data_IF_079711219518
#
_entry.id   IF_079711219518
#
_cell.length_a   1.000
_cell.length_b   1.000
_cell.length_c   1.000
_cell.angle_alpha   90.00
_cell.angle_beta   90.00
_cell.angle_gamma   90.00
#
_symmetry.space_group_name_H-M   'P 1'
#
loop_
_entity.id
_entity.type
_entity.pdbx_description
1 polymer ?
#
# COMPACT_ATOMS: atom_id res chain seq x y z
N UNK A 1 -6.37 -7.06 5.80
CA UNK A 1 -5.18 -6.88 6.62
C UNK A 1 -4.48 -7.82 7.38
N UNK A 2 -5.36 -8.52 8.10
CA UNK A 2 -5.07 -10.34 8.47
C UNK A 2 -3.92 -10.96 8.26
N UNK A 3 -4.31 -11.87 6.20
CA UNK A 3 -3.77 -12.51 6.18
C UNK A 3 -1.94 -12.13 5.62
N UNK A 4 -1.80 -10.41 5.74
CA UNK A 4 -0.45 -9.90 5.21
C UNK A 4 0.80 -9.82 6.15
N UNK A 5 0.30 -10.06 7.58
CA UNK A 5 0.98 -10.23 8.71
C UNK A 5 2.01 -11.38 9.01
N UNK A 6 1.42 -13.00 7.98
CA UNK A 6 2.07 -14.52 8.15
C UNK A 6 3.11 -14.71 7.66
N UNK A 7 2.85 -13.49 6.21
CA UNK A 7 3.44 -14.08 4.25
C UNK A 7 4.08 -13.00 4.34
N UNK A 8 5.20 -12.89 4.51
CA UNK A 8 6.26 -11.77 3.24
C UNK A 8 5.80 -11.56 1.80
N UNK A 9 5.66 -12.52 1.18
CA UNK A 9 5.08 -12.80 0.15
C UNK A 9 3.61 -12.33 -0.53
N UNK A 10 2.84 -12.30 0.28
CA UNK A 10 1.23 -11.97 0.39
C UNK A 10 0.95 -10.27 0.29
N UNK A 11 2.06 -9.27 -0.50
CA UNK A 11 1.49 -8.39 -0.65
C UNK A 11 0.44 -8.07 -1.31
N UNK A 12 -1.02 -8.86 -0.77
CA UNK A 12 -2.15 -8.02 -1.63
C UNK A 12 -1.94 -6.89 -1.97
N UNK A 13 -3.02 -7.15 -3.58
CA UNK A 13 -3.11 -5.85 -4.30
C UNK A 13 -3.97 -4.66 -3.74
N UNK A 14 -3.07 -3.79 -3.28
CA UNK A 14 -3.64 -2.37 -2.68
C UNK A 14 -5.25 -2.00 -3.31
N UNK A 15 -6.28 -2.51 -2.56
CA UNK A 15 -7.54 -2.37 -3.56
C UNK A 15 -8.30 -0.70 -3.20
N UNK A 16 -7.69 -0.18 -2.11
CA UNK A 16 -7.97 0.89 -2.15
C UNK A 16 -6.51 2.15 -1.43
N UNK A 17 -6.08 2.99 -2.05
CA UNK A 17 -4.89 3.28 -1.59
C UNK A 17 -5.43 3.78 -0.81
N UNK A 18 -6.27 5.32 -1.20
CA UNK A 18 -6.71 6.37 0.39
C UNK A 18 -7.19 5.68 1.60
N UNK A 19 -7.86 4.92 1.29
CA UNK A 19 -8.21 3.97 2.63
C UNK A 19 -7.09 3.73 3.77
N UNK A 20 -6.12 3.03 2.66
CA UNK A 20 -4.89 2.50 3.21
C UNK A 20 -4.63 4.08 3.72
N UNK A 21 -3.76 4.69 3.08
CA UNK A 21 -3.10 6.17 3.85
C UNK A 21 -3.71 6.43 5.00
N UNK A 22 -5.34 6.36 5.00
CA UNK A 22 -5.63 7.01 5.92
C UNK A 22 -5.84 6.22 7.36
N UNK A 23 -6.02 4.74 6.60
CA UNK A 23 -5.77 4.15 8.16
C UNK A 23 -4.07 4.23 8.47
N UNK A 24 -3.38 4.40 7.94
CA UNK A 24 -2.21 4.24 8.34
C UNK A 24 -1.86 5.83 9.64
N UNK A 25 -2.47 6.75 8.61
CA UNK A 25 -2.23 7.82 9.81
C UNK A 25 -3.00 7.60 10.77
N UNK A 26 -4.02 7.13 10.94
CA UNK A 26 -4.92 6.94 12.21
C UNK A 26 -4.48 5.75 13.18
N UNK A 27 -3.56 4.68 13.08
CA UNK A 27 -3.01 3.82 13.18
C UNK A 27 -1.34 5.06 13.74
N UNK A 28 -0.75 5.91 13.30
CA UNK A 28 0.32 6.50 14.09
C UNK A 28 0.03 7.49 14.99
N UNK A 29 -1.56 8.06 15.71
CA UNK A 29 -2.02 7.94 16.67
C UNK A 29 -1.58 7.74 17.54
N UNK A 30 -0.36 7.96 18.47
CA UNK A 30 -0.31 7.42 19.66
C UNK A 30 -1.46 7.31 20.39
N UNK A 31 -2.18 8.62 20.64
CA UNK A 31 -3.43 8.43 21.60
C UNK A 31 -4.95 8.47 20.57
N UNK A 32 -5.09 7.59 20.48
CA UNK A 32 -6.96 7.24 19.89
C UNK A 32 -7.50 7.46 20.80
N UNK A 33 -8.21 8.59 20.88
CA UNK A 33 -9.63 9.43 21.63
C UNK A 33 -10.76 8.48 21.59
N UNK A 34 -11.57 8.53 22.20
CA UNK A 34 -12.92 8.25 21.88
C UNK A 34 -13.00 8.58 20.24
N UNK A 35 -14.43 7.61 19.43
CA UNK A 35 -14.38 8.27 18.31
C UNK A 35 -15.54 9.46 18.13
N UNK A 36 -15.34 10.55 17.63
CA UNK A 36 -15.95 11.52 17.47
C UNK A 36 -16.72 12.07 16.15
N UNK A 37 -15.85 11.62 15.37
CA UNK A 37 -15.97 11.95 13.63
C UNK A 37 -16.28 10.46 13.41
N UNK A 38 -17.55 10.49 12.10
CA UNK A 38 -17.84 9.27 11.52
C UNK A 38 -16.44 8.35 10.73
N UNK A 39 -15.55 9.19 10.11
CA UNK A 39 -14.17 8.57 9.68
C UNK A 39 -13.57 8.01 11.11
N UNK A 40 -13.94 8.05 12.39
CA UNK A 40 -12.89 7.41 13.30
C UNK A 40 -13.96 6.36 13.25
N UNK A 41 -14.87 6.37 14.07
CA UNK A 41 -16.52 5.28 14.19
C UNK A 41 -15.33 4.18 12.73
N UNK A 42 -15.19 4.57 11.92
CA UNK A 42 -14.83 3.45 10.64
C UNK A 42 -13.95 2.71 10.95
N UNK A 43 -12.50 4.12 10.98
CA UNK A 43 -11.24 3.38 11.49
C UNK A 43 -11.24 2.48 13.07
N UNK A 44 -11.37 3.28 13.88
CA UNK A 44 -11.46 1.91 14.81
C UNK A 44 -12.79 0.91 15.04
N UNK A 45 -13.27 0.78 14.28
CA UNK A 45 -14.15 -0.33 13.70
C UNK A 45 -13.27 -1.44 12.49
N UNK A 46 -12.61 -0.68 11.50
CA UNK A 46 -11.95 -1.49 10.90
C UNK A 46 -10.96 -2.38 11.54
N UNK A 47 -9.75 -1.29 12.56
CA UNK A 47 -9.32 -1.68 13.75
C UNK A 47 -9.65 -2.86 14.88
N UNK A 48 -10.72 -2.81 14.77
CA UNK A 48 -11.72 -3.88 15.86
C UNK A 48 -11.70 -5.25 14.96
N UNK A 49 -12.13 -5.10 13.82
CA UNK A 49 -12.69 -5.84 12.74
C UNK A 49 -11.12 -7.05 12.41
N UNK A 50 -9.85 -6.21 12.53
CA UNK A 50 -8.68 -6.58 11.80
C UNK A 50 -8.19 -7.27 13.19
N UNK A 51 -8.68 -7.05 14.32
CA UNK A 51 -7.63 -8.08 15.49
C UNK A 51 -9.01 -9.53 15.86
N UNK A 52 -9.93 -9.12 14.97
CA UNK A 52 -11.33 -10.41 14.85
C UNK A 52 -12.51 -9.70 16.24
N UNK A 53 -12.26 -9.02 16.64
CA UNK A 53 -13.54 -8.43 17.51
C UNK A 53 -14.56 -7.66 16.52
N UNK A 54 -15.43 -8.70 16.40
CA UNK A 54 -16.81 -8.67 15.39
C UNK A 54 -17.53 -7.35 16.59
N UNK A 55 -17.84 -7.96 17.57
CA UNK A 55 -18.88 -6.98 18.55
C UNK A 55 -18.65 -5.57 18.72
N UNK A 56 -17.49 -5.27 18.84
CA UNK A 56 -16.53 -3.96 18.96
C UNK A 56 -16.76 -2.81 17.38
N UNK A 57 -16.74 -4.08 16.84
CA UNK A 57 -17.20 -3.09 15.57
C UNK A 57 -18.08 -2.58 15.03
N UNK A 58 -19.72 -3.75 15.32
CA UNK A 58 -20.92 -3.49 15.32
C UNK A 58 -21.40 -2.39 15.86
N UNK A 59 -20.48 -2.40 16.89
CA UNK A 59 -21.10 -1.04 18.02
C UNK A 59 -20.34 -0.06 17.39
N UNK A 60 -19.23 0.39 17.37
CA UNK A 60 -19.03 1.79 16.28
C UNK A 60 -19.49 2.07 15.48
N UNK A 61 -20.01 1.04 14.47
CA UNK A 61 -20.51 1.22 12.98
C UNK A 61 -22.01 1.83 13.30
N UNK A 62 -22.33 1.10 14.35
CA UNK A 62 -24.23 0.89 14.65
C UNK A 62 -23.96 2.39 15.24
N UNK A 63 -22.92 2.86 16.33
CA UNK A 63 -23.06 4.14 17.23
C UNK A 63 -23.28 5.53 15.62
N UNK A 64 -23.11 5.33 14.49
CA UNK A 64 -22.92 6.44 13.46
C UNK A 64 -24.03 7.16 13.06
N UNK A 65 -23.94 8.41 13.72
CA UNK A 65 -25.67 9.22 13.43
C UNK A 65 -26.09 9.13 12.05
N UNK A 66 -25.41 8.89 11.25
CA UNK A 66 -26.05 8.83 9.99
C UNK A 66 -26.82 8.14 9.38
N UNK A 67 -27.17 6.81 10.12
CA UNK A 67 -28.68 6.15 10.36
C UNK A 67 -29.51 6.04 10.43
N UNK A 68 -29.66 7.55 11.23
CA UNK A 68 -31.33 8.02 11.60
C UNK A 68 -31.50 8.79 10.77
N UNK A 69 -30.95 9.18 9.04
CA UNK A 69 -31.50 9.82 7.97
C UNK A 69 -32.23 8.92 7.13
N UNK A 70 -32.22 7.46 7.42
CA UNK A 70 -32.41 6.60 6.15
C UNK A 70 -33.56 5.55 7.01
N UNK A 71 -34.22 6.11 5.43
CA UNK A 71 -36.04 5.38 6.17
C UNK A 71 -35.76 3.57 6.54
N UNK A 72 -34.69 3.04 6.09
CA UNK A 72 -34.99 1.73 6.30
C UNK A 72 -33.62 1.41 7.29
N UNK A 73 -33.34 2.34 8.69
CA UNK A 73 -32.35 1.92 9.60
C UNK A 73 -31.72 0.51 9.90
N UNK A 74 -32.94 0.36 10.24
CA UNK A 74 -33.09 -0.99 11.07
C UNK A 74 -32.56 -2.25 10.35
N UNK A 75 -33.10 -2.03 9.34
CA UNK A 75 -33.05 -3.60 8.29
C UNK A 75 -31.40 -3.40 7.87
N UNK A 76 -31.11 -1.83 7.74
CA UNK A 76 -29.58 -1.56 7.10
C UNK A 76 -28.58 -2.43 8.30
N UNK A 77 -28.67 -2.10 9.84
CA UNK A 77 -27.95 -2.39 10.45
C UNK A 77 -27.91 -3.62 10.93
N UNK A 78 -29.20 -4.37 10.61
CA UNK A 78 -29.30 -5.87 10.82
C UNK A 78 -27.78 -6.53 9.91
N UNK A 79 -28.40 -6.20 8.37
CA UNK A 79 -27.69 -6.54 7.33
C UNK A 79 -26.40 -6.51 7.38
N UNK A 80 -25.87 -5.17 7.75
CA UNK A 80 -24.02 -5.33 8.02
C UNK A 80 -23.98 -5.73 9.40
N UNK A 81 -24.59 -5.64 10.19
CA UNK A 81 -24.08 -6.82 11.56
C UNK A 81 -24.13 -8.28 10.87
N UNK A 82 -24.69 -8.71 10.23
CA UNK A 82 -24.54 -9.86 9.52
C UNK A 82 -22.96 -9.68 8.78
N UNK A 83 -23.23 -8.85 7.77
CA UNK A 83 -21.90 -9.14 6.92
C UNK A 83 -20.40 -8.93 7.66
N UNK A 84 -20.53 -8.01 9.14
CA UNK A 84 -19.34 -7.92 9.99
C UNK A 84 -19.42 -9.18 10.97
N UNK A 85 -20.10 -9.79 10.93
CA UNK A 85 -20.09 -11.38 11.80
C UNK A 85 -18.96 -12.12 10.65
N UNK A 86 -19.90 -11.78 9.56
CA UNK A 86 -19.44 -13.16 8.36
C UNK A 86 -17.65 -13.09 8.00
N UNK A 87 -17.25 -11.16 7.89
CA UNK A 87 -15.85 -10.83 7.67
C UNK A 87 -15.31 -11.35 8.67
N UNK A 88 -15.97 -11.04 10.18
CA UNK A 88 -14.70 -11.23 11.58
C UNK A 88 -14.24 -12.22 11.30
N UNK A 89 -15.38 -13.55 11.05
CA UNK A 89 -14.65 -14.86 11.23
C UNK A 89 -13.94 -15.14 10.59
N UNK A 90 -13.96 -14.38 9.00
CA UNK A 90 -12.56 -14.83 8.06
C UNK A 90 -11.48 -14.54 8.41
N UNK A 91 -11.64 -12.79 8.96
CA UNK A 91 -10.44 -12.12 9.69
C UNK A 91 -9.61 -12.88 10.35
N UNK A 92 -10.54 -13.47 11.64
CA UNK A 92 -10.50 -14.58 12.99
C UNK A 92 -9.54 -15.35 12.23
N UNK A 93 -9.84 -16.42 11.66
CA UNK A 93 -9.18 -17.46 11.05
C UNK A 93 -7.65 -17.14 10.30
N UNK A 94 -8.14 -15.57 9.68
CA UNK A 94 -6.84 -15.27 8.73
C UNK A 94 -5.70 -14.98 9.85
N UNK A 95 -6.01 -14.50 11.11
CA UNK A 95 -5.13 -13.67 11.68
C UNK A 95 -4.57 -14.86 12.56
N UNK A 96 -5.08 -15.65 13.30
CA UNK A 96 -4.96 -17.00 14.30
C UNK A 96 -4.83 -18.19 13.64
N UNK A 97 -4.98 -18.27 12.38
CA UNK A 97 -4.26 -20.06 11.61
C UNK A 97 -3.51 -20.38 11.88
N UNK A 98 -2.09 -20.00 12.09
CA UNK A 98 -0.53 -20.13 12.02
C UNK A 98 -0.58 -20.35 14.07
N UNK A 99 -1.49 -19.89 14.68
CA UNK A 99 -0.89 -20.37 16.09
C UNK A 99 -2.50 -21.84 16.49
N UNK A 100 -3.17 -22.35 15.70
CA UNK A 100 -4.08 -23.36 15.86
C UNK A 100 -3.76 -24.73 15.04
N UNK A 101 -3.61 -25.28 15.54
CA UNK A 101 -3.66 -26.90 14.51
C UNK A 101 -5.18 -27.22 14.48
N UNK A 102 -6.02 -27.22 15.28
CA UNK A 102 -7.48 -27.37 14.79
C UNK A 102 -8.59 -26.59 15.79
N UNK A 103 -9.53 -26.33 14.90
CA UNK A 103 -10.40 -25.49 15.25
C UNK A 103 -12.16 -25.87 15.33
N UNK A 104 -12.53 -26.58 16.37
CA UNK A 104 -14.09 -26.67 16.25
C UNK A 104 -15.10 -25.79 15.84
N UNK A 105 -16.03 -26.04 15.25
CA UNK A 105 -17.24 -25.46 14.29
C UNK A 105 -17.86 -24.68 15.22
N UNK A 106 -18.49 -25.51 15.96
CA UNK A 106 -18.90 -25.08 17.51
C UNK A 106 -18.94 -23.87 18.07
N UNK A 107 -17.41 -24.05 18.29
CA UNK A 107 -16.87 -22.81 19.40
C UNK A 107 -16.91 -22.03 18.43
N UNK A 108 -16.75 -21.87 17.17
CA UNK A 108 -16.55 -20.76 16.38
C UNK A 108 -18.00 -20.02 16.15
N UNK A 109 -19.19 -21.15 16.02
CA UNK A 109 -20.37 -20.31 15.63
C UNK A 109 -21.12 -19.58 17.19
N UNK A 110 -20.62 -20.15 18.37
CA UNK A 110 -20.85 -19.34 19.90
C UNK A 110 -20.13 -18.29 19.76
N UNK A 111 -18.79 -18.38 19.50
CA UNK A 111 -18.00 -16.87 19.40
C UNK A 111 -18.51 -15.54 18.43
N UNK A 112 -19.10 -16.02 17.08
CA UNK A 112 -19.50 -15.16 16.13
C UNK A 112 -20.97 -15.05 16.19
N UNK A 113 -21.67 -15.73 17.01
CA UNK A 113 -22.87 -15.59 16.92
C UNK A 113 -23.97 -15.84 15.94
N UNK A 114 -23.25 -17.10 14.86
CA UNK A 114 -23.55 -17.65 13.65
C UNK A 114 -23.75 -19.14 13.75
N UNK A 115 -25.12 -19.18 12.88
CA UNK A 115 -25.45 -20.97 12.62
C UNK A 115 -24.41 -21.60 12.26
N UNK A 116 -24.22 -22.76 13.03
CA UNK A 116 -23.07 -23.85 12.61
C UNK A 116 -23.23 -23.63 10.97
N UNK A 117 -23.97 -24.16 10.11
CA UNK A 117 -24.33 -24.40 9.13
C UNK A 117 -23.98 -23.38 8.22
N UNK A 118 -24.17 -22.02 8.34
CA UNK A 118 -23.35 -21.12 7.97
C UNK A 118 -21.61 -20.72 8.01
N UNK A 119 -21.36 -21.03 9.06
CA UNK A 119 -19.83 -21.07 9.65
C UNK A 119 -18.96 -22.12 8.43
N UNK A 120 -19.82 -23.01 8.61
CA UNK A 120 -19.46 -24.28 8.02
C UNK A 120 -18.98 -24.14 6.26
N UNK A 121 -20.15 -23.15 5.50
CA UNK A 121 -20.63 -22.88 4.45
C UNK A 121 -19.17 -21.96 4.08
N UNK A 122 -18.73 -20.90 5.25
CA UNK A 122 -17.95 -20.16 5.20
C UNK A 122 -16.49 -20.89 4.83
N UNK A 123 -16.69 -21.56 6.11
CA UNK A 123 -15.10 -21.99 6.17
C UNK A 123 -14.84 -22.96 4.88
N UNK A 124 -15.80 -24.11 4.16
CA UNK A 124 -15.97 -24.15 2.85
C UNK A 124 -15.27 -23.77 1.79
N UNK A 125 -16.05 -22.49 1.68
CA UNK A 125 -15.67 -21.46 0.50
C UNK A 125 -14.28 -20.96 0.78
N UNK A 126 -13.89 -20.52 1.71
CA UNK A 126 -12.61 -20.34 2.24
C UNK A 126 -11.33 -21.45 1.43
N UNK A 127 -12.01 -22.39 1.63
CA UNK A 127 -10.96 -23.69 1.36
C UNK A 127 -11.00 -23.98 -0.25
N UNK A 128 -12.29 -23.82 -0.65
CA UNK A 128 -12.27 -23.86 -2.02
C UNK A 128 -12.11 -22.70 -3.18
N UNK A 129 -11.67 -21.66 -1.97
CA UNK A 129 -10.65 -20.45 -2.75
C UNK A 129 -9.62 -20.45 -2.69
N UNK A 130 -8.42 -21.85 -1.79
CA UNK A 130 -6.97 -21.70 -1.41
C UNK A 130 -7.08 -20.45 -0.93
N UNK A 131 -7.76 -19.78 0.21
CA UNK A 131 -7.64 -19.14 0.76
C UNK A 131 -6.55 -19.30 2.16
N UNK A 132 -7.10 -20.71 2.86
CA UNK A 132 -6.40 -21.23 3.64
C UNK A 132 -5.86 -22.83 3.72
N UNK A 133 -4.55 -23.09 4.12
CA UNK A 133 -4.67 -24.57 3.94
C UNK A 133 -5.01 -25.05 5.02
N UNK A 134 -6.22 -25.33 4.95
CA UNK A 134 -7.50 -26.40 5.99
C UNK A 134 -7.78 -27.56 5.27
N UNK A 135 -8.75 -28.37 6.09
CA UNK A 135 -8.95 -29.55 5.84
C UNK A 135 -10.18 -29.71 6.60
N UNK A 136 -11.54 -29.82 6.52
CA UNK A 136 -12.71 -30.43 7.34
C UNK A 136 -13.18 -31.17 7.36
N UNK A 137 -13.05 -31.35 8.78
CA UNK A 137 -13.65 -32.88 9.31
C UNK A 137 -14.86 -32.52 9.34
N UNK A 138 -15.83 -33.61 8.76
CA UNK A 138 -17.22 -33.83 8.79
C UNK A 138 -17.42 -34.24 10.01
N UNK A 139 -16.70 -35.39 10.85
CA UNK A 139 -17.29 -36.49 11.82
C UNK A 139 -16.92 -35.52 13.02
N UNK A 140 -15.83 -35.57 13.11
CA UNK A 140 -15.74 -34.32 14.41
C UNK A 140 -16.18 -32.83 14.32
N UNK A 141 -16.67 -32.21 13.21
CA UNK A 141 -17.20 -30.35 12.78
C UNK A 141 -15.92 -29.96 12.92
N UNK A 142 -14.42 -30.62 12.90
CA UNK A 142 -13.37 -29.67 12.82
C UNK A 142 -12.72 -29.15 12.30
N UNK A 143 -11.91 -27.92 11.75
CA UNK A 143 -11.62 -27.63 10.45
C UNK A 143 -10.13 -27.55 11.35
N UNK A 144 -9.13 -28.28 10.54
CA UNK A 144 -7.67 -28.93 10.70
C UNK A 144 -7.05 -27.97 9.60
N UNK A 145 -6.20 -27.36 10.12
CA UNK A 145 -4.90 -26.52 9.90
C UNK A 145 -3.68 -27.69 8.99
N UNK A 146 -4.01 -27.34 7.60
CA UNK A 146 -2.76 -28.25 7.42
C UNK A 146 -1.56 -27.09 7.56
N UNK A 147 -0.71 -26.79 8.83
CA UNK A 147 0.46 -27.00 8.74
C UNK A 147 1.54 -26.95 7.02
N UNK A 148 1.71 -26.84 6.73
CA UNK A 148 2.54 -26.48 5.13
C UNK A 148 3.98 -26.53 6.30
N UNK A 149 4.90 -26.70 5.24
CA UNK A 149 6.33 -26.41 5.52
C UNK A 149 6.44 -25.01 5.55
N UNK A 150 5.93 -24.23 6.61
CA UNK A 150 6.25 -23.02 7.11
C UNK A 150 7.36 -23.00 6.95
N UNK A 151 7.93 -21.91 5.84
CA UNK A 151 9.61 -21.87 6.07
C UNK A 151 10.04 -20.78 7.03
N UNK A 152 11.04 -21.03 7.68
CA UNK A 152 11.02 -20.23 9.19
C UNK A 152 11.34 -18.57 8.45
N UNK A 153 10.81 -17.84 9.28
CA UNK A 153 11.41 -16.10 9.18
C UNK A 153 12.12 -15.84 8.41
N UNK A 154 13.87 -17.10 8.65
CA UNK A 154 15.03 -16.48 8.30
C UNK A 154 15.07 -17.07 6.96
N UNK A 155 14.46 -18.42 6.63
CA UNK A 155 14.10 -19.03 5.24
C UNK A 155 13.52 -18.03 3.97
N UNK A 156 12.47 -17.40 4.81
CA UNK A 156 11.67 -16.45 3.88
C UNK A 156 12.59 -15.35 3.70
N UNK A 157 12.99 -14.91 4.21
CA UNK A 157 14.24 -13.58 4.21
C UNK A 157 15.35 -13.78 3.37
N UNK A 158 15.85 -15.10 3.58
CA UNK A 158 16.95 -15.47 2.85
C UNK A 158 16.67 -15.49 1.27
N UNK A 159 15.47 -16.54 0.96
CA UNK A 159 14.50 -16.63 -0.06
C UNK A 159 14.61 -14.79 -1.03
N UNK A 160 13.53 -14.01 -0.09
CA UNK A 160 13.55 -12.47 -0.67
C UNK A 160 15.39 -11.79 -0.83
N UNK A 161 16.01 -11.91 -0.36
CA UNK A 161 17.58 -11.84 -0.05
C UNK A 161 18.07 -12.79 -1.84
N UNK A 162 17.49 -13.82 -2.35
CA UNK A 162 18.50 -14.55 -3.26
C UNK A 162 17.43 -13.69 -4.51
N UNK A 163 16.38 -13.32 -4.33
CA UNK A 163 15.51 -12.84 -5.27
C UNK A 163 16.13 -11.30 -5.99
N UNK A 164 16.24 -10.52 -4.66
CA UNK A 164 16.83 -9.41 -4.49
C UNK A 164 18.28 -9.11 -5.54
N UNK A 165 18.51 -10.34 -4.67
CA UNK A 165 20.26 -10.72 -5.41
C UNK A 165 20.21 -10.42 -6.84
N UNK A 166 19.33 -11.55 -7.58
CA UNK A 166 19.32 -11.79 -8.60
C UNK A 166 18.89 -10.88 -9.68
N UNK A 167 18.13 -9.84 -8.73
CA UNK A 167 17.13 -8.27 -9.37
C UNK A 167 18.32 -7.95 -10.00
N UNK A 168 19.06 -7.30 -8.36
CA UNK A 168 20.40 -6.34 -8.45
C UNK A 168 21.12 -6.90 -9.70
N UNK A 169 21.58 -8.58 -10.14
CA UNK A 169 22.81 -8.96 -10.92
C UNK A 169 21.96 -8.67 -12.27
N UNK A 170 20.75 -8.38 -12.57
CA UNK A 170 20.11 -8.34 -13.78
C UNK A 170 20.23 -6.86 -14.49
N UNK A 171 20.14 -5.56 -12.84
CA UNK A 171 19.95 -4.17 -13.10
C UNK A 171 21.35 -3.83 -13.19
N UNK A 172 22.71 -4.58 -13.01
CA UNK A 172 24.14 -4.38 -13.34
C UNK A 172 24.80 -5.02 -14.84
N UNK A 173 23.95 -5.90 -14.88
CA UNK A 173 24.08 -6.24 -16.05
C UNK A 173 23.15 -5.04 -17.44
N UNK A 174 22.25 -5.02 -17.30
CA UNK A 174 21.63 -3.76 -17.59
C UNK A 174 22.51 -2.28 -17.98
N UNK A 175 22.54 -2.16 -16.63
CA UNK A 175 24.05 -0.87 -16.88
C UNK A 175 24.82 -0.86 -17.18
N UNK A 176 25.82 -2.08 -17.18
CA UNK A 176 26.75 -2.29 -18.04
C UNK A 176 26.55 -2.50 -19.10
N UNK A 177 25.59 -3.24 -19.99
CA UNK A 177 25.23 -2.86 -21.62
C UNK A 177 25.04 -1.88 -21.97
N UNK A 178 24.16 -0.75 -21.13
CA UNK A 178 24.10 0.33 -21.40
C UNK A 178 25.73 1.26 -21.40
N UNK A 179 26.69 1.19 -20.79
CA UNK A 179 27.46 2.68 -20.48
C UNK A 179 28.18 1.03 -22.17
N UNK A 180 28.40 0.01 -21.69
CA UNK A 180 29.56 -0.71 -23.59
C UNK A 180 28.83 -0.10 -24.57
N UNK A 181 27.05 -0.23 -24.85
CA UNK A 181 27.08 0.15 -25.93
C UNK A 181 26.99 2.02 -26.25
N UNK A 182 26.57 2.41 -24.70
CA UNK A 182 27.10 4.01 -25.19
C UNK A 182 28.63 4.57 -24.74
N UNK A 183 29.72 3.31 -25.22
CA UNK A 183 31.08 3.69 -25.51
C UNK A 183 31.62 3.56 -26.81
N UNK A 184 30.76 2.95 -27.88
CA UNK A 184 30.82 2.73 -29.04
C UNK A 184 30.81 3.54 -30.23
N UNK A 185 29.88 4.39 -29.75
CA UNK A 185 29.78 6.05 -30.74
C UNK A 185 30.85 6.96 -30.37
N UNK A 186 32.12 6.58 -29.83
CA UNK A 186 33.21 7.74 -30.04
C UNK A 186 34.80 7.00 -29.63
N UNK A 187 35.31 6.57 -30.71
CA UNK A 187 36.39 6.42 -31.26
C UNK A 187 37.45 4.93 -30.69
N UNK A 188 37.55 4.39 -31.29
CA UNK A 188 38.44 3.32 -31.79
C UNK A 188 38.36 2.94 -33.07
N UNK A 189 38.67 3.63 -34.08
CA UNK A 189 39.22 3.74 -35.24
C UNK A 189 40.40 3.54 -35.66
N UNK A 190 40.53 2.23 -35.22
CA UNK A 190 42.21 1.73 -35.20
C UNK A 190 43.06 1.29 -36.51
N UNK A 191 44.22 1.83 -37.14
CA UNK A 191 44.57 2.62 -37.89
C UNK A 191 44.41 1.38 -39.38
N UNK A 192 43.98 1.93 -40.10
CA UNK A 192 43.80 1.77 -41.79
C UNK A 192 44.26 2.92 -42.62
N UNK A 193 44.99 3.03 -43.19
CA UNK A 193 45.53 4.21 -44.49
C UNK A 193 45.28 5.42 -44.67
N UNK A 194 46.38 6.52 -44.49
CA UNK A 194 46.67 7.42 -46.14
C UNK A 194 47.73 7.95 -45.71
N UNK A 195 48.98 7.37 -46.19
CA UNK A 195 49.90 8.10 -46.97
C UNK A 195 49.55 9.72 -46.94
N UNK A 196 50.78 10.94 -47.23
CA UNK A 196 51.34 11.81 -47.68
C UNK A 196 50.95 13.22 -47.03
N UNK A 197 51.96 14.10 -47.06
CA UNK A 197 52.10 15.20 -47.31
C UNK A 197 51.71 16.50 -46.46
N UNK A 198 52.65 16.99 -45.82
CA UNK A 198 53.11 18.53 -46.13
C UNK A 198 52.61 19.23 -44.74
N UNK A 199 53.58 20.24 -44.24
CA UNK A 199 54.27 21.43 -44.34
C UNK A 199 53.95 22.20 -42.95
N UNK A 200 55.00 22.88 -42.21
CA UNK A 200 55.08 24.00 -42.01
C UNK A 200 54.62 24.48 -40.47
N UNK A 201 55.72 24.18 -39.45
CA UNK A 201 55.62 25.18 -38.25
C UNK A 201 56.00 26.77 -38.85
N UNK A 202 55.80 27.19 -37.79
CA UNK A 202 56.46 28.83 -37.73
C UNK A 202 55.35 29.71 -36.69
N UNK A 203 56.05 30.26 -35.69
CA UNK A 203 55.61 31.66 -35.33
C UNK A 203 55.18 32.16 -34.39
N UNK A 204 54.87 32.09 -32.97
CA UNK A 204 54.61 33.43 -32.05
C UNK A 204 54.33 35.02 -32.87
N UNK A 205 53.47 35.49 -32.21
CA UNK A 205 53.47 37.35 -31.61
C UNK A 205 52.98 37.76 -32.57
N UNK A 206 51.93 38.69 -31.32
CA UNK A 206 51.67 39.99 -31.52
C UNK A 206 50.32 40.20 -31.63
N UNK A 207 48.69 40.24 -31.11
CA UNK A 207 48.46 41.52 -30.27
C UNK A 207 48.01 42.74 -31.25
N UNK A 208 46.49 42.77 -30.95
CA UNK A 208 45.87 43.79 -30.82
C UNK A 208 44.16 43.92 -31.31
N UNK A 209 43.81 44.14 -30.22
CA UNK A 209 41.90 44.47 -30.29
C UNK A 209 41.04 43.41 -30.08
N UNK A 210 40.24 43.81 -29.15
CA UNK A 210 39.75 44.67 -28.44
C UNK A 210 38.25 44.13 -27.61
N UNK A 211 38.16 44.91 -26.94
CA UNK A 211 37.13 44.61 -25.88
C UNK A 211 36.94 43.63 -24.39
N UNK A 212 37.68 44.02 -23.78
CA UNK A 212 36.84 43.96 -22.31
C UNK A 212 35.93 43.75 -21.94
N UNK A 213 34.98 43.04 -22.37
CA UNK A 213 33.05 42.89 -21.90
C UNK A 213 33.40 41.56 -20.56
N UNK A 214 33.10 42.13 -18.99
CA UNK A 214 33.14 41.63 -18.20
C UNK A 214 31.67 41.28 -18.16
N UNK A 215 30.65 40.52 -17.63
CA UNK A 215 29.49 40.96 -16.87
C UNK A 215 29.24 39.09 -17.25
N UNK A 216 29.13 38.18 -16.31
CA UNK A 216 28.26 38.04 -15.27
C UNK A 216 26.37 38.26 -15.58
N UNK A 217 25.20 37.26 -16.00
CA UNK A 217 24.28 37.68 -14.76
C UNK A 217 23.14 37.08 -15.65
N UNK A 218 22.83 35.60 -15.52
CA UNK A 218 20.95 35.81 -15.78
C UNK A 218 20.49 34.54 -14.68
N UNK A 219 21.13 34.59 -13.16
CA UNK A 219 19.94 34.73 -12.33
C UNK A 219 19.10 35.79 -12.63
N UNK A 220 17.26 35.39 -12.41
CA UNK A 220 16.27 36.18 -12.48
C UNK A 220 15.39 36.23 -11.77
N UNK A 221 14.78 36.01 -10.81
CA UNK A 221 13.77 36.29 -9.83
C UNK A 221 13.15 37.51 -9.96
N UNK A 222 11.67 37.43 -9.74
CA UNK A 222 10.94 39.26 -9.07
C UNK A 222 10.67 40.01 -9.48
N UNK A 223 9.33 40.00 -10.02
CA UNK A 223 8.85 41.23 -9.58
C UNK A 223 8.11 42.32 -10.58
N UNK A 224 6.69 41.94 -10.57
CA UNK A 224 5.70 43.18 -10.88
C UNK A 224 4.98 43.27 -10.23
N UNK A 225 4.32 44.18 -8.93
CA UNK A 225 3.39 44.03 -8.61
C UNK A 225 2.25 45.43 -9.09
N UNK A 226 1.57 45.38 -8.66
CA UNK A 226 0.53 46.69 -9.15
C UNK A 226 -1.05 46.38 -8.60
N UNK A 227 -1.66 46.61 -7.77
CA UNK A 227 -2.68 47.42 -7.17
C UNK A 227 -3.89 47.53 -7.57
N UNK A 228 -4.91 47.15 -7.46
CA UNK A 228 -6.44 47.76 -7.38
C UNK A 228 -7.02 47.15 -5.89
N UNK A 229 -7.36 48.11 -5.23
CA UNK A 229 -8.04 47.69 -3.57
C UNK A 229 -9.87 48.58 -3.66
N UNK A 230 -11.09 48.15 -4.50
CA UNK A 230 -11.94 49.33 -3.71
C UNK A 230 -13.11 48.30 -2.57
N UNK A 231 -13.03 49.10 -1.48
CA UNK A 231 -13.78 48.24 -0.80
C UNK A 231 -15.60 49.56 -1.15
N UNK A 232 -16.71 48.89 -0.44
CA UNK A 232 -17.75 49.45 -0.07
C UNK A 232 -18.94 48.11 0.05
N UNK A 233 -19.46 48.11 0.70
CA UNK A 233 -20.33 48.16 2.24
C UNK A 233 -21.53 47.76 2.27
N UNK A 234 -21.70 47.13 3.68
CA UNK A 234 -23.11 46.20 3.80
C UNK A 234 -24.37 47.46 4.03
N UNK A 235 -25.41 46.64 3.61
CA UNK A 235 -26.94 46.04 4.22
C UNK A 235 -27.65 47.70 4.21
N UNK A 236 -29.21 47.83 4.02
CA UNK A 236 -30.25 46.33 4.47
C UNK A 236 -31.68 46.88 3.29
N UNK A 237 -32.56 46.07 3.64
CA UNK A 237 -33.87 45.50 2.83
C UNK A 237 -34.67 46.32 2.89
N UNK A 238 -35.70 46.68 1.59
CA UNK A 238 -37.44 46.61 2.03
C UNK A 238 -37.36 47.19 0.43
N UNK A 239 -38.55 46.32 -0.29
CA UNK A 239 -40.35 46.09 0.29
C UNK A 239 -40.79 45.16 -0.61
#
# INVERSE_FOLDING_TARGET
MAAAGSSPDQRKRVISKTFRRMLEFHERNVFPGPPENTRDHVFQAANALAVGDWARSCELIQAIKIWDLLPNAESLKLMLSGKIQEEGLRTYIFTYAPFYDALSLSRLAEMFELPERKVAALVSKMIAYDEIAAALDQINRTLVFRKGVEMSRLQTLALALSDKASGLIELNERVFEQKSQGGTTGGFQEGSARQGGGGRGGKSRGEFSGASGGGRGRGGGRGRGGRNVQFAGERPAKS
#
